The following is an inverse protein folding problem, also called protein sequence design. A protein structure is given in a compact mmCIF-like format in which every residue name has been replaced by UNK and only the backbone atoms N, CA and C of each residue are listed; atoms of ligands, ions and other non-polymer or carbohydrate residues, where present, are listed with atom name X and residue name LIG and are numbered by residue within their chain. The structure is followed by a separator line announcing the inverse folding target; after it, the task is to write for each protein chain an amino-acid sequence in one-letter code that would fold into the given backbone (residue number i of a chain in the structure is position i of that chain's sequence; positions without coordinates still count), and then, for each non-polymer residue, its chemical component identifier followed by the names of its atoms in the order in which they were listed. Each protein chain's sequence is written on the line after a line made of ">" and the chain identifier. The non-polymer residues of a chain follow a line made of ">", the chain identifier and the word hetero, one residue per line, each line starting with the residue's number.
data_IF_279556365770
#
_entry.id   IF_279556365770
#
_cell.length_a   1.000
_cell.length_b   1.000
_cell.length_c   1.000
_cell.angle_alpha   90.00
_cell.angle_beta   90.00
_cell.angle_gamma   90.00
#
_symmetry.space_group_name_H-M   'P 1'
#
loop_
_entity.id
_entity.type
_entity.pdbx_description
1 polymer ?
#
# COMPACT_ATOMS: atom_id res chain seq x y z
N UNK A 1 -30.44 1.11 -17.27
CA UNK A 1 -29.75 2.86 -16.84
C UNK A 1 -30.72 3.45 -16.06
N UNK A 2 -30.60 2.99 -14.74
CA UNK A 2 -31.29 3.56 -13.41
C UNK A 2 -30.58 3.41 -12.19
N UNK A 3 -29.08 3.32 -12.38
CA UNK A 3 -28.74 3.28 -10.72
C UNK A 3 -27.09 3.87 -10.39
N UNK A 4 -27.15 4.66 -11.76
CA UNK A 4 -25.94 5.71 -11.52
C UNK A 4 -26.47 7.19 -10.58
N UNK A 5 -27.45 7.07 -10.88
CA UNK A 5 -27.79 8.79 -10.68
C UNK A 5 -28.18 8.88 -8.80
N UNK A 6 -28.13 7.80 -8.23
CA UNK A 6 -28.65 7.80 -7.05
C UNK A 6 -27.40 7.92 -5.84
N UNK A 7 -25.96 7.30 -6.82
CA UNK A 7 -24.81 7.50 -5.66
C UNK A 7 -24.24 8.49 -6.02
N UNK A 8 -24.27 9.28 -7.17
CA UNK A 8 -23.79 10.54 -7.53
C UNK A 8 -24.38 11.45 -7.21
N UNK A 9 -25.57 11.49 -6.21
CA UNK A 9 -26.28 12.46 -6.09
C UNK A 9 -26.13 12.29 -4.13
N UNK A 10 -25.70 11.14 -3.50
CA UNK A 10 -25.10 10.80 -2.12
C UNK A 10 -23.48 11.26 -2.50
N UNK A 11 -22.69 10.99 -3.03
CA UNK A 11 -21.05 11.96 -3.16
C UNK A 11 -21.18 13.23 -2.95
N UNK A 12 -22.27 14.13 -3.95
CA UNK A 12 -22.43 15.65 -4.52
C UNK A 12 -22.35 16.02 -2.48
N UNK A 13 -23.51 15.82 -2.06
CA UNK A 13 -23.98 16.57 -0.95
C UNK A 13 -22.68 15.86 -0.07
N UNK A 14 -21.85 14.62 0.21
CA UNK A 14 -21.22 14.37 1.39
C UNK A 14 -19.64 15.84 0.92
N UNK A 15 -19.56 16.26 -0.46
CA UNK A 15 -18.29 17.28 -0.96
C UNK A 15 -18.78 18.95 -0.32
N UNK A 16 -19.59 18.87 0.26
CA UNK A 16 -20.45 20.63 0.34
C UNK A 16 -20.12 20.89 2.17
N UNK A 17 -19.96 20.16 2.60
CA UNK A 17 -19.13 20.65 4.23
C UNK A 17 -17.67 21.59 4.31
N UNK A 18 -18.01 22.85 3.57
CA UNK A 18 -16.71 23.40 3.84
C UNK A 18 -16.66 23.53 5.64
N UNK A 19 -15.25 22.61 5.75
CA UNK A 19 -14.58 22.86 7.20
C UNK A 19 -14.66 24.09 7.86
N UNK A 20 -15.83 23.73 9.21
CA UNK A 20 -15.78 25.55 9.99
C UNK A 20 -14.13 25.71 10.61
N UNK A 21 -13.64 26.86 10.52
CA UNK A 21 -12.37 27.34 11.22
C UNK A 21 -12.29 26.40 12.36
N UNK A 22 -13.07 26.04 13.14
CA UNK A 22 -12.64 25.33 14.33
C UNK A 22 -12.35 23.82 13.86
N UNK A 23 -13.24 23.06 12.93
CA UNK A 23 -12.48 21.96 12.60
C UNK A 23 -11.18 21.87 11.57
N UNK A 24 -11.02 22.91 10.77
CA UNK A 24 -9.57 22.77 10.36
C UNK A 24 -8.57 23.31 10.81
N UNK A 25 -8.88 24.40 11.73
CA UNK A 25 -8.11 23.95 13.30
C UNK A 25 -7.58 22.86 14.23
N UNK A 26 -8.75 22.09 14.52
CA UNK A 26 -8.55 20.83 14.93
C UNK A 26 -7.96 19.48 13.96
N UNK A 27 -8.03 19.94 12.57
CA UNK A 27 -7.68 18.81 11.65
C UNK A 27 -6.03 18.77 11.72
N UNK A 28 -5.88 20.69 12.04
CA UNK A 28 -4.06 20.70 11.61
C UNK A 28 -3.14 20.63 12.85
N UNK A 29 -4.25 20.50 13.65
CA UNK A 29 -3.54 20.28 15.65
C UNK A 29 -3.51 18.81 15.37
N UNK A 30 -4.30 17.83 14.80
CA UNK A 30 -4.28 16.73 14.91
C UNK A 30 -3.15 15.97 14.08
N UNK A 31 -2.92 16.78 12.91
CA UNK A 31 -1.73 16.31 11.90
C UNK A 31 -0.85 17.17 12.68
N UNK A 32 -0.50 18.25 13.51
CA UNK A 32 0.52 18.68 14.07
C UNK A 32 1.23 17.54 15.50
N UNK A 33 0.09 16.97 15.60
CA UNK A 33 -0.07 15.80 17.02
C UNK A 33 0.01 14.36 16.86
N UNK A 34 0.52 14.24 15.60
CA UNK A 34 0.27 12.71 14.90
C UNK A 34 2.35 13.26 14.05
N UNK A 35 2.74 13.72 14.93
CA UNK A 35 4.30 13.22 14.18
C UNK A 35 4.69 12.12 14.28
N UNK A 36 4.23 11.37 12.90
CA UNK A 36 4.90 9.53 13.42
C UNK A 36 6.40 9.94 13.54
N UNK A 37 6.94 8.78 14.30
CA UNK A 37 8.27 8.88 14.90
C UNK A 37 9.02 7.78 14.49
N UNK A 38 9.87 7.59 14.65
CA UNK A 38 11.12 6.65 13.77
C UNK A 38 10.37 5.80 14.43
N UNK A 39 10.54 5.63 15.60
CA UNK A 39 9.97 3.97 16.33
C UNK A 39 8.81 3.39 15.54
N UNK A 40 7.87 3.89 15.73
CA UNK A 40 6.27 3.82 15.23
C UNK A 40 6.50 3.21 14.01
N UNK A 41 7.48 4.10 12.96
CA UNK A 41 7.78 3.69 11.42
C UNK A 41 8.46 2.31 11.75
N UNK A 42 9.23 2.00 12.64
CA UNK A 42 10.29 0.69 12.23
C UNK A 42 9.24 -0.44 13.12
N UNK A 43 8.86 0.08 13.99
CA UNK A 43 7.37 -1.06 14.61
C UNK A 43 6.53 -1.42 13.25
N UNK A 44 5.93 -0.50 12.74
CA UNK A 44 5.22 -0.95 10.79
C UNK A 44 6.02 -1.67 10.12
N UNK A 45 7.21 -1.45 10.14
CA UNK A 45 8.40 -2.72 8.84
C UNK A 45 8.05 -3.98 9.69
N UNK A 46 8.45 -4.24 10.62
CA UNK A 46 7.94 -5.30 11.32
C UNK A 46 6.98 -5.98 11.46
N UNK A 47 6.12 -5.39 11.42
CA UNK A 47 4.42 -5.95 11.07
C UNK A 47 4.20 -6.10 10.04
N UNK A 48 4.74 -5.49 8.99
CA UNK A 48 4.97 -5.91 7.64
C UNK A 48 5.50 -7.20 7.09
N UNK A 49 7.00 -7.49 7.85
CA UNK A 49 7.43 -8.11 7.54
C UNK A 49 6.50 -9.93 7.90
N UNK A 50 5.99 -9.21 9.40
CA UNK A 50 5.23 -10.73 9.66
C UNK A 50 4.14 -11.30 8.81
N UNK A 51 3.60 -10.36 8.38
CA UNK A 51 2.11 -10.05 7.48
C UNK A 51 2.93 -10.92 5.76
N UNK A 52 4.01 -10.15 5.18
CA UNK A 52 4.48 -10.27 4.07
C UNK A 52 4.79 -12.17 4.28
N UNK A 53 5.21 -12.01 5.23
CA UNK A 53 5.89 -14.16 5.40
C UNK A 53 4.56 -15.14 5.89
N UNK A 54 3.56 -14.64 6.08
CA UNK A 54 2.06 -15.30 6.08
C UNK A 54 1.86 -15.37 5.03
N UNK A 55 2.06 -14.51 3.90
CA UNK A 55 1.32 -14.09 2.44
C UNK A 55 1.96 -15.30 1.72
N UNK A 56 3.11 -14.98 1.84
CA UNK A 56 4.79 -15.82 1.25
C UNK A 56 5.47 -16.69 1.84
N UNK A 57 5.25 -17.53 2.32
CA UNK A 57 6.25 -18.30 3.40
C UNK A 57 7.32 -18.85 3.00
N UNK A 58 7.84 -18.90 1.24
CA UNK A 58 8.83 -19.22 0.89
C UNK A 58 9.60 -18.56 -0.07
N UNK A 59 9.58 -17.06 0.61
CA UNK A 59 9.83 -15.95 -0.81
C UNK A 59 11.52 -15.75 -0.82
N UNK A 60 12.08 -16.52 0.23
CA UNK A 60 13.67 -17.21 0.36
C UNK A 60 14.10 -18.20 -0.75
N UNK A 61 12.91 -19.03 -1.12
CA UNK A 61 13.51 -20.19 -2.12
C UNK A 61 12.53 -19.78 -3.51
N UNK A 62 11.89 -18.65 -3.91
CA UNK A 62 11.46 -18.50 -4.78
C UNK A 62 12.29 -18.29 -6.21
N UNK A 63 12.32 -18.39 -7.32
CA UNK A 63 13.30 -18.45 -8.13
C UNK A 63 13.06 -16.48 -8.55
N UNK A 64 14.03 -16.04 -8.86
CA UNK A 64 14.12 -14.63 -9.51
C UNK A 64 14.06 -14.52 -10.73
N UNK A 65 13.32 -13.30 -11.25
CA UNK A 65 12.53 -13.02 -12.34
C UNK A 65 11.87 -14.10 -12.62
N UNK A 66 11.06 -14.77 -12.03
CA UNK A 66 10.03 -15.55 -12.14
C UNK A 66 8.79 -14.62 -11.30
N UNK A 67 7.45 -14.64 -12.05
CA UNK A 67 6.39 -14.13 -11.58
C UNK A 67 5.73 -15.39 -11.12
N UNK A 68 4.91 -15.44 -10.36
CA UNK A 68 4.12 -16.00 -8.94
C UNK A 68 2.76 -15.69 -9.10
N UNK A 69 1.82 -16.23 -8.99
CA UNK A 69 0.02 -15.68 -8.90
C UNK A 69 -0.64 -16.35 -7.53
N UNK A 70 -0.82 -15.60 -6.91
CA UNK A 70 -2.14 -16.29 -5.92
C UNK A 70 -3.58 -15.55 -6.67
N UNK A 71 -4.64 -16.96 -6.46
CA UNK A 71 -6.04 -16.73 -7.23
C UNK A 71 -6.61 -16.35 -5.76
N UNK A 72 -7.55 -15.17 -6.39
CA UNK A 72 -8.79 -14.55 -5.33
C UNK A 72 -9.71 -14.02 -6.60
N UNK A 73 -10.39 -12.78 -5.73
CA UNK A 73 -11.36 -12.26 -6.87
C UNK A 73 -10.73 -11.10 -7.58
N UNK A 74 -9.32 -10.59 -7.78
CA UNK A 74 -8.33 -9.90 -8.14
C UNK A 74 -7.10 -10.51 -8.33
N UNK A 75 -6.47 -11.28 -9.72
CA UNK A 75 -5.37 -12.04 -8.96
C UNK A 75 -4.56 -11.01 -8.45
N UNK A 76 -3.16 -11.69 -7.36
CA UNK A 76 -2.15 -11.06 -7.05
C UNK A 76 -1.00 -11.83 -7.66
N UNK A 77 -0.07 -10.90 -8.19
CA UNK A 77 1.42 -11.19 -8.77
C UNK A 77 2.71 -10.40 -7.98
N UNK A 78 2.95 -11.81 -7.84
CA UNK A 78 4.66 -11.29 -7.40
C UNK A 78 5.20 -11.80 -8.30
N UNK A 79 7.13 -10.47 -8.24
CA UNK A 79 7.85 -11.53 -8.57
C UNK A 79 9.27 -10.62 -8.08
N UNK A 80 10.21 -11.21 -7.61
CA UNK A 80 11.34 -11.15 -7.37
C UNK A 80 12.46 -10.56 -7.86
N UNK A 81 12.56 -9.30 -7.52
CA UNK A 81 13.62 -8.47 -9.05
C UNK A 81 15.20 -8.11 -8.74
N UNK A 82 15.24 -8.54 -7.05
CA UNK A 82 16.29 -8.24 -6.48
C UNK A 82 16.46 -9.16 -5.02
N UNK A 83 18.07 -10.03 -5.41
CA UNK A 83 18.50 -11.25 -4.11
C UNK A 83 19.67 -10.63 -3.54
N UNK A 84 19.42 -10.32 -2.43
CA UNK A 84 21.32 -10.51 -2.14
C UNK A 84 21.18 -11.24 -0.76
N UNK A 85 22.62 -11.75 -0.20
CA UNK A 85 22.58 -12.30 1.38
C UNK A 85 21.71 -11.96 2.30
N UNK A 86 21.49 -10.63 2.62
CA UNK A 86 20.44 -10.22 3.57
C UNK A 86 19.01 -9.41 3.19
N UNK A 87 18.74 -9.39 1.54
CA UNK A 87 17.98 -8.73 1.67
C UNK A 87 17.14 -9.22 0.06
N UNK A 88 16.13 -8.94 0.23
CA UNK A 88 14.83 -9.50 -0.87
C UNK A 88 14.19 -8.38 -1.70
N UNK A 89 14.22 -8.06 -3.10
CA UNK A 89 13.42 -6.65 -3.55
C UNK A 89 12.56 -7.52 -3.85
N UNK A 90 11.11 -7.12 -3.68
CA UNK A 90 10.26 -8.15 -5.13
C UNK A 90 8.86 -6.99 -5.46
N UNK A 91 8.06 -7.05 -6.17
CA UNK A 91 7.35 -6.55 -6.83
C UNK A 91 5.83 -7.16 -6.16
N UNK A 92 5.04 -6.59 -6.03
CA UNK A 92 3.61 -7.39 -5.22
C UNK A 92 2.60 -5.80 -6.47
N UNK A 93 1.82 -7.02 -6.81
CA UNK A 93 0.49 -5.89 -7.99
C UNK A 93 -0.24 -7.03 -8.03
N UNK A 94 -1.98 -6.09 -8.33
CA UNK A 94 -3.00 -6.52 -8.53
C UNK A 94 -3.05 -6.47 -10.16
N UNK A 95 -3.62 -7.27 -11.11
CA UNK A 95 -4.00 -6.63 -12.58
C UNK A 95 -5.46 -6.54 -12.70
N UNK A 96 -6.02 -5.79 -13.37
CA UNK A 96 -7.01 -5.37 -13.77
C UNK A 96 -7.38 -5.76 -15.15
N UNK A 97 -8.08 -6.40 -15.75
CA UNK A 97 -8.71 -6.18 -17.38
C UNK A 97 -9.48 -5.57 -17.17
N UNK A 98 -8.71 -3.89 -17.67
CA UNK A 98 -9.94 -2.50 -18.17
C UNK A 98 -10.01 -2.49 -19.03
N UNK A 99 -10.95 -1.28 -19.34
CA UNK A 99 -11.56 -0.91 -20.86
C UNK A 99 -10.42 -0.61 -21.63
N UNK A 100 -9.23 0.05 -21.06
CA UNK A 100 -7.86 0.09 -21.71
C UNK A 100 -6.66 -0.86 -22.09
N UNK A 101 -6.87 -2.04 -21.45
CA UNK A 101 -6.03 -3.14 -21.43
C UNK A 101 -5.77 -3.41 -19.93
N UNK A 102 -4.73 -3.96 -19.52
CA UNK A 102 -4.28 -5.16 -18.49
C UNK A 102 -3.42 -3.34 -17.47
N UNK A 103 -4.45 -3.45 -16.43
CA UNK A 103 -4.16 -2.30 -15.06
C UNK A 103 -3.35 -2.82 -14.16
N UNK A 104 -2.12 -2.39 -13.87
CA UNK A 104 -1.65 -3.17 -12.79
C UNK A 104 -1.45 -1.99 -11.49
N UNK A 105 -2.71 -2.11 -10.71
CA UNK A 105 -2.60 -1.09 -9.61
C UNK A 105 -3.64 -1.85 -8.77
N UNK A 106 -3.31 -1.47 -7.31
CA UNK A 106 -1.67 -1.04 -6.72
C UNK A 106 -0.59 -2.11 -7.20
N UNK A 107 0.23 -1.44 -7.51
CA UNK A 107 1.52 -1.78 -7.64
C UNK A 107 2.90 -1.24 -6.73
N UNK A 108 3.42 -2.10 -5.81
CA UNK A 108 4.34 -1.88 -4.95
C UNK A 108 5.49 -2.70 -5.16
N UNK A 109 6.63 -1.94 -5.13
CA UNK A 109 8.17 -2.40 -5.14
C UNK A 109 8.43 -2.19 -3.66
N UNK A 110 8.98 -3.43 -2.75
CA UNK A 110 9.09 -4.07 -1.58
C UNK A 110 10.40 -4.48 -1.07
N UNK A 111 10.84 -3.78 -0.25
CA UNK A 111 11.96 -4.32 -0.18
C UNK A 111 11.86 -5.08 1.21
N UNK A 112 12.43 -5.98 1.18
CA UNK A 112 12.76 -7.69 2.74
C UNK A 112 13.98 -7.26 3.06
N UNK A 113 14.23 -7.06 4.31
CA UNK A 113 15.21 -7.20 5.53
C UNK A 113 15.74 -8.50 6.01
N UNK A 114 16.42 -9.05 6.19
CA UNK A 114 16.13 -10.49 6.47
C UNK A 114 16.58 -11.01 7.74
N UNK A 115 17.65 -9.78 8.27
CA UNK A 115 18.39 -9.94 9.43
C UNK A 115 17.78 -9.14 10.34
N UNK A 116 17.04 -8.10 10.20
CA UNK A 116 16.69 -6.81 10.99
C UNK A 116 14.77 -7.67 11.00
N UNK A 117 14.16 -8.71 10.25
CA UNK A 117 13.10 -8.24 10.11
C UNK A 117 12.28 -7.65 9.68
N UNK A 118 12.30 -6.75 8.83
CA UNK A 118 11.51 -5.50 8.23
C UNK A 118 11.10 -5.47 6.40
N UNK A 119 10.33 -5.13 6.35
CA UNK A 119 9.21 -5.27 5.22
C UNK A 119 9.31 -3.28 4.82
N UNK A 120 9.93 -3.14 3.91
CA UNK A 120 9.37 -1.59 3.37
C UNK A 120 9.00 -1.31 2.01
N UNK A 121 8.13 -1.01 1.95
CA UNK A 121 8.11 -0.24 0.23
C UNK A 121 9.05 0.24 0.07
N UNK A 122 9.63 0.52 -1.26
CA UNK A 122 10.57 1.83 -1.51
C UNK A 122 9.80 2.20 -2.59
N UNK A 123 8.92 1.95 -3.11
CA UNK A 123 8.15 3.02 -4.45
C UNK A 123 6.63 2.02 -4.87
N UNK A 124 5.70 2.73 -4.97
CA UNK A 124 4.14 2.25 -5.45
C UNK A 124 3.76 3.07 -6.73
N UNK A 125 3.62 2.72 -7.61
CA UNK A 125 2.78 3.17 -8.70
C UNK A 125 1.38 2.92 -8.14
N UNK A 126 0.77 3.98 -8.67
CA UNK A 126 -0.60 5.03 -8.53
C UNK A 126 -1.32 5.05 -9.24
N UNK A 127 -2.65 4.37 -8.71
CA UNK A 127 -4.27 4.89 -9.85
C UNK A 127 -4.43 6.15 -8.95
N UNK A 128 -5.45 6.44 -9.43
CA UNK A 128 -5.94 7.97 -9.02
C UNK A 128 -6.11 8.28 -7.70
N UNK A 129 -6.35 6.86 -7.13
CA UNK A 129 -7.31 6.94 -5.66
C UNK A 129 -5.68 6.41 -4.57
N UNK A 130 -5.28 6.14 -4.64
CA UNK A 130 -3.74 6.04 -4.12
C UNK A 130 -2.74 7.52 -4.45
N UNK A 131 -2.94 7.96 -5.51
CA UNK A 131 -2.30 9.47 -5.76
C UNK A 131 -3.04 10.13 -4.69
N UNK A 132 -4.51 10.10 -4.51
CA UNK A 132 -5.09 11.02 -3.58
C UNK A 132 -4.85 11.19 -2.18
N UNK A 133 -4.47 10.04 -1.47
CA UNK A 133 -4.03 8.79 -0.17
C UNK A 133 -2.59 9.53 -0.13
N UNK A 134 -1.53 9.76 -1.07
CA UNK A 134 -0.32 10.35 -1.28
C UNK A 134 0.25 11.26 -1.59
N UNK A 135 -0.92 12.32 -1.93
CA UNK A 135 -0.84 13.70 -2.56
C UNK A 135 -0.06 14.50 -1.89
N UNK A 136 0.04 14.24 -0.30
CA UNK A 136 0.50 15.43 0.82
C UNK A 136 2.10 15.02 1.11
N UNK A 137 2.53 13.71 0.57
CA UNK A 137 3.72 13.67 0.29
C UNK A 137 4.71 14.52 -1.16
N UNK A 138 5.01 15.53 -0.74
CA UNK A 138 5.60 16.71 -1.99
C UNK A 138 7.17 16.26 -2.30
N UNK A 139 7.44 16.07 -3.32
CA UNK A 139 8.49 16.13 -3.67
C UNK A 139 9.78 16.63 -3.01
N UNK A 140 10.85 16.00 -2.94
CA UNK A 140 12.12 16.08 -2.23
C UNK A 140 12.68 16.02 -1.12
N UNK A 141 11.89 15.60 0.00
CA UNK A 141 12.38 15.50 1.19
C UNK A 141 11.44 14.00 1.22
N UNK A 142 12.30 12.54 1.43
CA UNK A 142 11.42 11.30 2.44
C UNK A 142 11.04 11.71 3.70
N UNK A 143 9.88 12.61 3.57
CA UNK A 143 8.84 12.63 4.69
C UNK A 143 8.77 11.54 5.95
N UNK A 144 9.42 11.30 7.00
CA UNK A 144 8.80 10.39 7.73
C UNK A 144 7.21 9.83 7.62
N UNK A 145 6.36 10.99 7.92
CA UNK A 145 5.02 11.12 7.48
C UNK A 145 4.64 10.15 6.36
N UNK A 146 5.45 10.39 4.64
CA UNK A 146 5.42 9.85 3.70
C UNK A 146 5.86 8.29 3.64
N UNK A 147 6.67 7.63 4.37
CA UNK A 147 7.42 6.64 4.20
C UNK A 147 6.18 5.96 5.27
N UNK A 148 6.07 6.14 6.53
CA UNK A 148 4.63 5.94 7.22
C UNK A 148 3.39 5.41 6.67
N UNK A 149 2.88 6.45 5.61
CA UNK A 149 1.61 6.50 4.88
C UNK A 149 1.61 5.38 3.99
N UNK A 150 2.81 5.03 3.29
CA UNK A 150 3.25 4.22 2.21
C UNK A 150 3.22 3.03 2.73
N UNK A 151 3.50 2.51 4.01
CA UNK A 151 4.17 1.71 4.47
C UNK A 151 2.70 0.70 5.12
N UNK A 152 1.96 1.81 5.59
CA UNK A 152 0.29 1.66 6.33
C UNK A 152 -0.29 0.97 5.40
N UNK A 153 -0.43 1.22 4.43
CA UNK A 153 -1.18 1.09 3.13
C UNK A 153 -0.89 -0.14 2.45
N UNK A 154 0.52 -0.70 2.77
CA UNK A 154 1.02 -1.75 2.33
C UNK A 154 0.51 -3.17 3.48
N UNK A 155 0.57 -2.41 4.64
CA UNK A 155 -0.37 -3.30 5.89
C UNK A 155 -1.51 -3.92 5.66
N UNK A 156 -2.15 -2.43 5.69
CA UNK A 156 -3.66 -2.93 5.17
C UNK A 156 -3.70 -3.84 4.06
N UNK A 157 -3.53 -3.11 2.92
CA UNK A 157 -3.38 -4.43 1.70
C UNK A 157 -2.72 -5.95 2.38
N UNK A 158 -1.76 -6.05 2.79
CA UNK A 158 -1.16 -7.36 3.22
C UNK A 158 -2.43 -8.30 4.08
N UNK A 159 -2.91 -7.43 4.84
CA UNK A 159 -3.88 -8.28 5.97
C UNK A 159 -5.32 -8.28 5.56
N UNK A 160 -5.52 -7.75 3.72
CA UNK A 160 -6.39 -7.82 2.73
C UNK A 160 -6.43 -9.22 2.35
N UNK A 161 -5.48 -8.79 1.88
CA UNK A 161 -5.11 -10.29 0.78
C UNK A 161 -4.80 -11.38 1.76
N UNK A 162 -4.50 -11.94 3.12
CA UNK A 162 -4.65 -12.56 4.13
C UNK A 162 -5.91 -13.12 4.92
N UNK A 163 -6.92 -12.25 4.86
CA UNK A 163 -8.41 -12.34 5.27
C UNK A 163 -9.33 -12.58 3.84
N UNK A 164 -8.69 -12.71 2.85
CA UNK A 164 -9.48 -12.86 1.16
C UNK A 164 -9.01 -14.49 1.06
N UNK A 165 -8.11 -15.00 1.90
CA UNK A 165 -6.85 -16.27 1.86
C UNK A 165 -6.15 -16.42 0.74
N UNK A 166 -5.73 -15.27 -0.14
CA UNK A 166 -4.40 -15.26 -0.86
C UNK A 166 -3.14 -16.09 -0.03
N UNK A 167 -2.87 -16.76 -0.81
CA UNK A 167 -1.79 -17.64 -0.63
C UNK A 167 -1.07 -17.99 -1.74
N UNK A 168 0.51 -17.86 -1.66
CA UNK A 168 1.62 -17.99 -2.88
C UNK A 168 1.94 -19.00 -2.75
#
# INVERSE_FOLDING_TARGET
>A
MHYEGTINRAISRARRGVATPAQAENIALLKKLVRHDLKSLMALYEENFDLFFRLVPDVRTRNFEKQFVAEGEFPLFLTVVEENKFTTTLLLTHRFVGLSGSEEEPSAKIRLYHDSQQAEVMSMSQGESLRSFLSLVRDGEENLDARWRLNLFLNHWLRHCIEQDYSF
#
